data_IF_744934077332
#
_entry.id   IF_744934077332
#
_cell.length_a   1.000
_cell.length_b   1.000
_cell.length_c   1.000
_cell.angle_alpha   90.00
_cell.angle_beta   90.00
_cell.angle_gamma   90.00
#
_symmetry.space_group_name_H-M   'P 1'
#
loop_
_entity.id
_entity.type
_entity.pdbx_description
1 polymer ?
#
# COMPACT_ATOMS: atom_id res chain seq x y z
N UNK A 1 -19.42 31.03 18.23
CA UNK A 1 -18.26 30.25 18.37
C UNK A 1 -17.69 31.39 19.42
N UNK A 2 -17.41 31.20 20.36
CA UNK A 2 -16.82 32.13 21.18
C UNK A 2 -15.00 32.01 21.54
N UNK A 3 -14.33 33.61 21.84
CA UNK A 3 -12.66 32.69 22.14
C UNK A 3 -12.64 31.89 22.94
N UNK A 4 -11.52 31.04 22.81
CA UNK A 4 -10.83 30.36 23.78
C UNK A 4 -11.15 30.48 25.51
N UNK A 5 -11.51 29.60 26.27
CA UNK A 5 -11.57 30.11 27.67
C UNK A 5 -10.06 29.91 28.46
N UNK A 6 -9.10 29.83 27.15
CA UNK A 6 -7.95 29.65 27.87
C UNK A 6 -6.65 30.57 26.92
N UNK A 7 -7.33 31.84 26.76
CA UNK A 7 -6.93 32.59 25.68
C UNK A 7 -5.28 32.90 26.05
N UNK A 8 -4.96 33.52 26.88
CA UNK A 8 -4.20 33.71 27.52
C UNK A 8 -2.75 33.01 27.48
N UNK A 9 -3.22 31.44 27.54
CA UNK A 9 -2.19 30.50 27.37
C UNK A 9 -2.14 29.92 25.78
N UNK A 10 -3.10 30.55 25.36
CA UNK A 10 -3.52 29.60 24.07
C UNK A 10 -2.51 30.54 22.27
N UNK A 11 -2.94 32.02 22.76
CA UNK A 11 -2.09 33.10 22.17
C UNK A 11 -0.72 32.97 22.59
N UNK A 12 -0.13 32.67 23.08
CA UNK A 12 1.77 32.71 23.70
C UNK A 12 2.30 30.95 22.69
N UNK A 13 1.08 29.93 22.87
CA UNK A 13 1.46 28.84 22.66
C UNK A 13 1.48 28.31 21.19
N UNK A 14 0.04 28.65 20.45
CA UNK A 14 -0.40 27.99 19.16
C UNK A 14 0.35 28.51 17.97
N UNK A 15 0.95 29.69 17.85
CA UNK A 15 2.27 29.89 16.82
C UNK A 15 2.86 29.15 16.99
N UNK A 16 3.03 28.70 17.82
CA UNK A 16 4.43 27.51 18.12
C UNK A 16 4.03 26.25 18.11
N UNK A 17 2.98 25.78 17.59
CA UNK A 17 2.08 24.15 17.84
C UNK A 17 2.80 23.46 16.57
N UNK A 18 3.56 23.81 15.63
CA UNK A 18 4.03 23.02 14.95
C UNK A 18 5.55 22.49 15.30
N UNK A 19 6.65 23.62 16.25
CA UNK A 19 7.40 22.92 16.57
C UNK A 19 6.89 22.24 17.72
N UNK A 20 6.12 22.19 18.39
CA UNK A 20 5.69 21.50 19.99
C UNK A 20 5.51 20.20 18.84
N UNK A 21 4.81 19.93 18.19
CA UNK A 21 4.53 18.40 17.55
C UNK A 21 5.12 18.15 16.58
N UNK A 22 6.28 18.84 15.91
CA UNK A 22 7.60 17.96 16.03
C UNK A 22 8.84 17.51 16.99
N UNK A 23 8.69 18.54 18.18
CA UNK A 23 9.91 17.95 19.15
C UNK A 23 8.74 16.93 19.62
N UNK A 24 7.89 16.82 19.86
CA UNK A 24 7.07 15.88 20.72
C UNK A 24 6.87 14.33 19.62
N UNK A 25 6.73 14.47 18.29
CA UNK A 25 6.77 13.50 17.66
C UNK A 25 8.22 13.10 17.78
N UNK A 26 9.79 13.89 17.92
CA UNK A 26 10.77 13.35 17.73
C UNK A 26 11.44 12.63 19.09
N UNK A 27 10.74 12.88 20.02
CA UNK A 27 11.08 13.24 21.27
C UNK A 27 10.58 11.96 22.45
N UNK A 28 9.46 11.56 21.23
CA UNK A 28 8.72 10.06 22.49
C UNK A 28 9.57 9.03 22.16
N UNK A 29 9.24 8.47 23.46
CA UNK A 29 10.22 6.99 24.01
C UNK A 29 9.96 5.89 22.35
N UNK A 30 9.08 6.09 21.95
CA UNK A 30 8.79 5.35 20.36
C UNK A 30 8.78 6.21 19.41
N UNK A 31 9.93 6.64 18.85
CA UNK A 31 9.19 7.65 17.73
C UNK A 31 8.05 6.73 16.43
N UNK A 32 6.96 7.34 16.08
CA UNK A 32 5.96 7.07 15.66
C UNK A 32 7.20 7.37 13.89
N UNK A 33 6.84 6.00 12.78
CA UNK A 33 7.14 6.10 12.10
C UNK A 33 6.44 6.21 10.95
N UNK A 34 6.51 7.21 10.03
CA UNK A 34 5.51 7.25 8.97
C UNK A 34 5.57 6.90 8.12
N UNK A 35 5.92 6.04 7.20
CA UNK A 35 5.86 5.26 5.77
C UNK A 35 5.39 6.68 4.83
N UNK A 36 4.12 7.58 4.81
CA UNK A 36 3.56 8.05 3.39
C UNK A 36 4.76 9.48 3.79
N UNK A 37 5.11 9.82 4.61
CA UNK A 37 6.31 10.83 5.17
C UNK A 37 8.07 10.55 4.96
N UNK A 38 7.99 9.37 4.26
CA UNK A 38 9.33 9.11 4.08
C UNK A 38 9.39 9.14 2.08
N UNK A 39 8.35 8.45 1.99
CA UNK A 39 8.07 7.77 0.22
C UNK A 39 7.43 8.57 -0.51
N UNK A 40 6.64 9.34 -0.04
CA UNK A 40 5.88 10.69 -0.73
C UNK A 40 6.15 12.03 -0.36
N UNK A 41 6.44 12.69 -1.59
CA UNK A 41 7.05 14.15 -1.65
C UNK A 41 5.78 15.23 -1.12
N UNK A 42 5.08 16.16 -0.24
CA UNK A 42 4.08 16.83 -0.42
C UNK A 42 4.16 17.97 -1.78
N UNK A 43 3.01 17.76 -2.34
CA UNK A 43 2.45 18.24 -3.24
C UNK A 43 1.19 19.53 -3.69
N UNK A 44 1.54 20.89 -4.10
CA UNK A 44 0.35 21.73 -3.27
C UNK A 44 -0.97 21.52 -4.45
N UNK A 45 -1.94 21.25 -4.28
CA UNK A 45 -2.85 21.27 -5.11
C UNK A 45 -3.56 22.85 -5.21
N UNK A 46 -3.52 23.59 -6.11
CA UNK A 46 -4.25 25.02 -6.14
C UNK A 46 -6.09 24.93 -6.49
N UNK A 47 -6.26 23.68 -7.43
CA UNK A 47 -7.81 23.11 -8.07
C UNK A 47 -7.89 22.34 -6.83
N UNK A 48 -7.72 22.17 -5.99
CA UNK A 48 -8.25 20.99 -4.80
C UNK A 48 -8.77 19.50 -5.66
N UNK A 49 -7.73 19.36 -6.65
CA UNK A 49 -7.89 18.26 -7.34
C UNK A 49 -6.48 17.15 -6.94
N UNK A 50 -6.38 15.85 -7.02
CA UNK A 50 -5.52 15.18 -7.47
C UNK A 50 -5.07 14.19 -8.80
N UNK A 51 -4.34 14.10 -9.24
CA UNK A 51 -3.94 13.31 -10.31
C UNK A 51 -2.86 12.73 -10.50
N UNK A 52 -3.18 11.15 -10.42
CA UNK A 52 -1.87 9.85 -10.23
C UNK A 52 -1.84 10.19 -11.89
N UNK A 53 -0.19 9.96 -11.94
CA UNK A 53 -0.04 9.55 -13.24
C UNK A 53 0.66 7.98 -13.15
N UNK A 54 0.36 7.47 -14.55
CA UNK A 54 0.55 6.15 -15.08
C UNK A 54 1.26 7.25 -16.29
N UNK A 55 2.15 6.80 -16.29
CA UNK A 55 2.76 7.60 -17.68
C UNK A 55 3.83 6.28 -18.07
N UNK A 56 3.48 5.53 -18.89
CA UNK A 56 4.04 4.56 -19.50
C UNK A 56 5.24 4.78 -20.11
N UNK A 57 6.31 4.78 -19.19
CA UNK A 57 7.62 5.16 -19.16
C UNK A 57 8.57 4.51 -19.86
N UNK A 58 7.96 3.64 -20.76
CA UNK A 58 9.01 2.64 -21.89
C UNK A 58 10.00 3.58 -22.75
N UNK A 59 11.17 3.28 -22.49
CA UNK A 59 11.82 4.16 -23.24
C UNK A 59 12.39 3.50 -24.76
N UNK A 60 11.62 4.44 -25.57
CA UNK A 60 12.17 3.57 -26.87
C UNK A 60 13.55 3.94 -27.97
N UNK A 61 14.40 2.98 -27.36
CA UNK A 61 15.54 3.58 -28.54
C UNK A 61 15.33 4.17 -29.79
N UNK A 62 16.02 5.36 -30.02
CA UNK A 62 15.94 5.78 -31.13
C UNK A 62 16.78 4.98 -32.42
N UNK A 63 16.01 5.00 -33.97
CA UNK A 63 16.12 4.75 -35.07
C UNK A 63 18.03 5.27 -35.37
N UNK A 64 19.03 4.42 -35.90
CA UNK A 64 20.11 4.59 -36.93
C UNK A 64 19.38 5.25 -37.88
N UNK A 65 19.67 6.56 -38.62
CA UNK A 65 18.93 6.78 -39.98
C UNK A 65 20.35 7.45 -40.70
N UNK A 66 20.01 7.31 -42.20
CA UNK A 66 20.69 8.06 -43.00
C UNK A 66 20.93 9.57 -43.06
N UNK A 67 22.04 10.27 -43.19
CA UNK A 67 21.76 11.88 -43.17
C UNK A 67 21.00 12.47 -44.05
N UNK A 68 19.85 11.74 -44.90
CA UNK A 68 19.18 12.45 -45.53
C UNK A 68 18.15 11.82 -46.01
N UNK A 69 17.80 10.79 -44.90
CA UNK A 69 16.68 10.12 -44.52
C UNK A 69 15.14 11.00 -43.23
N UNK A 70 14.02 11.13 -43.57
CA UNK A 70 13.40 11.84 -42.23
C UNK A 70 13.18 10.69 -41.29
N UNK A 71 13.35 11.69 -40.41
CA UNK A 71 13.13 10.66 -39.12
C UNK A 71 11.89 9.96 -38.74
N UNK A 72 12.04 8.66 -38.07
CA UNK A 72 10.93 7.80 -38.26
C UNK A 72 9.95 8.50 -36.66
N UNK A 73 8.80 8.38 -37.05
CA UNK A 73 7.84 8.75 -36.11
C UNK A 73 7.64 7.48 -34.72
N UNK A 74 7.89 7.53 -33.54
CA UNK A 74 7.19 6.97 -32.76
C UNK A 74 5.93 7.36 -32.61
N UNK A 75 5.49 6.35 -31.85
CA UNK A 75 3.68 6.45 -31.48
C UNK A 75 4.21 7.30 -30.09
N UNK A 76 3.39 8.03 -29.66
CA UNK A 76 2.98 8.65 -28.18
C UNK A 76 2.02 7.45 -27.36
N UNK A 77 2.42 6.83 -26.72
CA UNK A 77 1.67 5.93 -25.76
C UNK A 77 0.88 7.45 -24.94
N UNK A 78 -0.27 6.59 -24.97
CA UNK A 78 -1.24 6.90 -24.26
C UNK A 78 -1.20 7.31 -21.91
N UNK A 79 -1.22 8.62 -21.68
CA UNK A 79 -1.58 8.55 -20.31
C UNK A 79 -2.53 8.47 -20.07
N UNK A 80 -2.63 7.17 -19.02
CA UNK A 80 -3.65 6.77 -18.19
C UNK A 80 -3.50 7.30 -17.01
N UNK A 81 -4.85 8.64 -17.21
CA UNK A 81 -4.58 9.28 -15.64
C UNK A 81 -5.99 8.66 -14.45
N UNK A 82 -5.38 8.60 -13.48
CA UNK A 82 -6.40 8.12 -12.48
C UNK A 82 -6.58 9.84 -11.39
N UNK A 83 -7.50 10.07 -10.90
CA UNK A 83 -7.87 11.42 -10.48
C UNK A 83 -9.52 11.75 -9.81
N UNK A 84 -9.05 12.79 -9.11
CA UNK A 84 -10.44 13.41 -8.65
C UNK A 84 -10.90 14.12 -7.49
N UNK A 85 -11.26 14.44 -6.76
CA UNK A 85 -11.15 16.07 -5.45
C UNK A 85 -10.26 15.15 -4.33
N UNK A 86 -9.79 16.08 -4.18
CA UNK A 86 -9.34 15.74 -2.29
C UNK A 86 -10.54 15.86 -1.36
N UNK A 87 -10.11 14.79 -0.44
CA UNK A 87 -11.39 14.70 0.12
C UNK A 87 -10.67 15.23 1.66
N UNK A 88 -11.85 16.03 2.39
CA UNK A 88 -11.42 16.43 3.64
C UNK A 88 -11.28 15.25 5.04
N UNK A 89 -10.21 15.59 5.36
CA UNK A 89 -9.80 14.65 6.86
C UNK A 89 -9.62 15.52 7.63
N UNK A 90 -10.55 15.01 8.73
CA UNK A 90 -10.23 15.96 9.87
C UNK A 90 -11.24 14.72 11.60
N UNK A 91 -10.44 15.61 12.80
CA UNK A 91 -11.20 15.25 13.60
C UNK A 91 -11.08 16.61 14.86
N UNK A 92 -12.16 15.93 15.87
CA UNK A 92 -12.16 16.88 16.68
C UNK A 92 -11.91 16.46 18.36
N UNK A 93 -11.52 17.46 18.76
CA UNK A 93 -11.10 17.03 20.32
C UNK A 93 -12.41 17.84 21.14
N UNK A 94 -12.54 18.04 22.38
CA UNK A 94 -13.13 18.44 23.77
C UNK A 94 -12.48 17.99 25.04
N UNK A 95 -12.57 19.16 25.11
CA UNK A 95 -13.13 19.34 27.08
C UNK A 95 -14.01 19.53 27.12
N UNK A 96 -14.13 19.09 28.75
CA UNK A 96 -16.20 19.24 29.12
C UNK A 96 -15.47 19.66 29.87
N UNK A 97 -16.46 20.32 30.41
CA UNK A 97 -16.67 21.27 31.57
C UNK A 97 -15.76 20.58 33.18
N UNK A 98 -16.08 19.49 33.70
CA UNK A 98 -14.95 18.97 34.52
C UNK A 98 -13.73 18.82 34.35
N UNK A 99 -13.17 19.24 32.90
CA UNK A 99 -11.84 19.46 32.61
C UNK A 99 -11.64 20.23 32.70
N UNK A 100 -12.33 21.65 32.43
CA UNK A 100 -11.77 22.82 32.27
C UNK A 100 -11.77 23.49 33.95
N UNK A 101 -12.55 23.05 34.83
CA UNK A 101 -12.91 22.86 36.19
C UNK A 101 -11.49 22.48 36.60
N UNK A 102 -10.98 21.62 36.68
CA UNK A 102 -8.99 20.64 36.50
C UNK A 102 -8.71 21.58 36.11
N UNK A 103 -8.60 22.39 35.67
CA UNK A 103 -7.65 23.75 34.73
C UNK A 103 -7.29 24.81 35.42
N UNK A 104 -8.77 24.94 36.08
CA UNK A 104 -8.53 26.10 36.85
C UNK A 104 -8.37 26.33 37.95
N UNK A 105 -8.51 25.07 38.95
CA UNK A 105 -7.92 24.58 39.84
C UNK A 105 -6.28 24.68 39.80
N UNK A 106 -5.94 24.26 38.77
CA UNK A 106 -4.31 24.31 38.28
C UNK A 106 -3.84 25.45 38.41
N UNK A 107 -4.76 26.45 37.73
CA UNK A 107 -4.44 27.98 37.47
C UNK A 107 -4.35 28.31 38.91
N UNK A 108 -5.93 28.17 40.01
CA UNK A 108 -5.27 28.71 40.90
C UNK A 108 -4.13 28.04 42.33
N UNK A 109 -3.67 27.09 41.72
CA UNK A 109 -2.93 26.91 42.62
C UNK A 109 -1.87 27.16 42.06
N UNK A 110 -1.73 27.92 40.54
CA UNK A 110 -0.22 28.15 40.08
C UNK A 110 0.10 29.71 40.96
N UNK A 111 -1.17 30.31 41.52
CA UNK A 111 -1.67 31.65 41.82
C UNK A 111 -0.99 31.40 43.22
N UNK A 112 -0.73 30.78 44.27
CA UNK A 112 -0.87 30.74 45.18
C UNK A 112 0.39 29.83 45.35
N UNK A 113 1.42 29.71 44.66
CA UNK A 113 2.89 28.84 44.72
C UNK A 113 3.72 30.28 44.63
N UNK A 114 4.80 30.07 45.75
CA UNK A 114 5.75 31.34 45.70
C UNK A 114 7.02 30.33 45.20
N UNK A 115 6.98 29.70 45.04
CA UNK A 115 8.27 28.83 44.99
C UNK A 115 8.21 28.73 43.07
N UNK A 116 9.91 28.95 42.94
CA UNK A 116 9.24 29.39 41.15
C UNK A 116 9.93 28.24 40.72
N UNK A 117 10.63 27.40 40.97
CA UNK A 117 10.41 25.74 40.60
C UNK A 117 9.27 24.90 40.14
N UNK A 118 8.57 25.03 41.36
CA UNK A 118 7.07 24.54 41.16
C UNK A 118 6.06 25.62 40.39
N UNK A 119 6.41 26.74 40.09
CA UNK A 119 4.94 27.61 39.09
C UNK A 119 6.16 27.21 37.86
N UNK A 120 7.01 26.86 37.59
CA UNK A 120 7.27 26.47 36.21
C UNK A 120 6.77 24.87 35.95
N UNK A 121 6.86 24.10 36.99
CA UNK A 121 6.67 22.66 36.63
C UNK A 121 4.84 22.42 36.26
N UNK A 122 4.44 23.53 37.22
CA UNK A 122 2.52 23.53 36.88
C UNK A 122 2.14 24.50 35.66
N UNK A 123 3.19 25.48 35.46
CA UNK A 123 2.65 26.16 34.06
C UNK A 123 3.06 25.50 33.26
N UNK A 124 4.33 23.95 33.24
CA UNK A 124 4.21 23.48 31.90
C UNK A 124 3.51 22.23 31.82
N UNK A 125 2.30 21.59 33.14
CA UNK A 125 1.02 21.08 33.08
C UNK A 125 0.23 21.60 32.51
N UNK A 126 -0.27 22.93 32.68
CA UNK A 126 -1.19 23.73 32.53
C UNK A 126 -1.14 23.36 30.88
N UNK A 127 0.29 24.03 29.85
CA UNK A 127 0.41 24.33 28.52
C UNK A 127 0.48 22.65 28.12
N UNK A 128 0.93 21.70 28.51
CA UNK A 128 0.27 20.55 28.26
C UNK A 128 -1.01 19.85 28.09
N UNK A 129 -1.30 19.92 28.61
CA UNK A 129 -3.03 20.07 28.94
C UNK A 129 -4.14 21.00 27.77
N UNK A 130 -3.31 21.98 27.67
CA UNK A 130 -3.88 22.89 26.65
C UNK A 130 -3.40 22.56 25.06
N UNK A 131 -2.23 22.43 25.26
CA UNK A 131 -1.83 21.54 23.47
C UNK A 131 -1.70 20.27 22.95
N UNK A 132 -2.05 19.56 24.05
CA UNK A 132 -2.28 18.03 23.62
C UNK A 132 -3.25 17.44 22.87
N UNK A 133 -4.61 18.12 22.70
CA UNK A 133 -5.96 18.36 21.89
C UNK A 133 -5.23 18.74 20.71
N UNK A 134 -4.39 19.66 20.44
CA UNK A 134 -3.65 20.18 19.27
C UNK A 134 -2.86 19.20 18.36
N UNK A 135 -2.11 18.75 19.48
CA UNK A 135 -1.13 17.34 19.25
C UNK A 135 -1.80 16.33 18.46
N UNK A 136 -3.19 16.10 18.88
CA UNK A 136 -3.62 15.16 18.98
C UNK A 136 -4.36 14.90 17.72
N UNK A 137 -4.93 15.91 17.85
CA UNK A 137 -5.17 16.38 16.18
C UNK A 137 -4.11 16.82 14.91
N UNK A 138 -3.53 17.15 14.71
CA UNK A 138 -2.18 17.02 13.94
C UNK A 138 -2.03 15.53 13.69
N UNK A 139 -1.72 14.70 14.59
CA UNK A 139 -1.05 13.01 14.83
C UNK A 139 -1.96 12.42 14.05
N UNK A 140 -3.45 12.58 14.65
CA UNK A 140 -4.59 11.85 14.69
C UNK A 140 -4.58 12.40 12.41
N UNK A 141 -4.25 13.60 11.59
CA UNK A 141 -4.46 13.37 10.38
C UNK A 141 -3.26 12.70 9.73
N UNK A 142 -2.31 12.59 10.10
CA UNK A 142 -0.79 11.86 9.72
C UNK A 142 -1.65 10.28 10.11
N UNK A 143 -2.30 9.78 10.92
CA UNK A 143 -2.20 8.12 11.08
C UNK A 143 -3.53 7.92 9.95
N UNK A 144 -4.46 8.84 9.89
CA UNK A 144 -5.08 8.42 8.24
C UNK A 144 -4.53 8.53 7.64
N UNK A 145 -3.60 9.56 6.98
CA UNK A 145 -2.61 9.15 5.77
C UNK A 145 -1.94 8.12 5.46
N UNK A 146 -1.11 7.64 7.07
CA UNK A 146 -0.62 6.81 7.32
C UNK A 146 -1.20 5.03 6.93
N UNK A 147 -2.64 5.14 7.31
CA UNK A 147 -3.87 4.20 6.69
C UNK A 147 -4.10 4.40 4.91
N UNK A 148 -4.09 5.23 5.07
CA UNK A 148 -4.84 5.23 3.42
C UNK A 148 -3.31 5.29 2.73
N UNK A 149 -2.29 5.30 2.95
CA UNK A 149 -0.95 4.75 1.94
C UNK A 149 -0.19 3.74 2.04
N UNK A 150 -0.79 3.17 3.33
CA UNK A 150 -0.39 1.71 3.17
C UNK A 150 -1.36 0.58 2.80
N UNK A 151 -2.52 1.04 3.17
CA UNK A 151 -3.64 0.28 1.93
C UNK A 151 -3.81 0.50 0.98
N UNK A 152 -3.59 1.77 0.01
CA UNK A 152 -3.35 1.86 -1.18
C UNK A 152 -2.21 1.40 -1.61
N UNK A 153 -1.18 1.31 -1.35
CA UNK A 153 0.22 1.26 -1.43
C UNK A 153 -0.08 -0.95 -1.55
N UNK A 154 -0.79 -1.43 -0.80
CA UNK A 154 -0.85 -3.20 -0.56
C UNK A 154 -1.98 -3.39 -1.67
N UNK A 155 -3.00 -2.20 -1.95
CA UNK A 155 -4.27 -2.52 -2.83
C UNK A 155 -4.25 -1.97 -3.91
N UNK A 156 -3.70 -1.24 -4.27
CA UNK A 156 -4.12 -0.08 -5.64
C UNK A 156 -5.36 0.64 -5.31
N UNK A 157 -6.18 0.48 -4.00
CA UNK A 157 -7.05 1.01 -3.63
C UNK A 157 -7.43 1.13 -2.20
N UNK A 158 -7.87 2.53 -2.22
CA UNK A 158 -8.75 2.97 -1.20
C UNK A 158 -9.89 2.97 -0.56
N UNK A 159 -10.42 2.01 -0.51
CA UNK A 159 -11.83 2.21 0.28
C UNK A 159 -11.89 2.24 1.60
N UNK A 160 -12.68 3.43 1.71
CA UNK A 160 -13.55 4.00 3.26
C UNK A 160 -14.80 3.63 3.06
N UNK A 161 -15.21 2.81 3.90
CA UNK A 161 -16.88 2.41 3.48
C UNK A 161 -17.38 3.73 4.47
N UNK A 162 -18.78 3.84 4.51
CA UNK A 162 -19.37 4.59 5.08
C UNK A 162 -19.83 4.46 6.47
N UNK A 163 -19.61 2.81 6.68
CA UNK A 163 -19.72 2.66 8.42
C UNK A 163 -18.37 2.69 8.64
N UNK A 164 -17.14 3.39 8.58
CA UNK A 164 -16.34 4.02 9.21
C UNK A 164 -15.66 5.50 8.84
N UNK A 165 -17.17 6.08 8.33
CA UNK A 165 -16.24 7.55 7.97
C UNK A 165 -18.41 8.11 8.23
N UNK A 166 -18.20 9.41 9.15
CA UNK A 166 -19.01 9.79 9.09
C UNK A 166 -19.64 11.35 7.79
N UNK A 167 -20.31 10.24 7.01
CA UNK A 167 -21.02 10.90 5.66
C UNK A 167 -21.06 9.99 4.43
N UNK A 168 -20.18 10.24 4.02
CA UNK A 168 -20.18 9.12 2.11
C UNK A 168 -18.70 8.07 2.50
N UNK A 169 -19.18 7.17 1.77
CA UNK A 169 -18.02 6.49 1.35
C UNK A 169 -16.96 7.41 0.32
N UNK A 170 -15.90 6.29 0.68
CA UNK A 170 -14.70 7.20 -0.50
C UNK A 170 -14.34 5.80 -1.03
N UNK A 171 -14.08 6.19 -2.20
CA UNK A 171 -12.93 5.13 -3.21
C UNK A 171 -12.59 5.95 -3.66
N UNK A 172 -11.02 5.56 -3.91
CA UNK A 172 -9.97 5.71 -4.41
C UNK A 172 -9.04 4.79 -5.57
N UNK A 173 -9.34 4.31 -6.43
CA UNK A 173 -8.10 3.31 -7.14
C UNK A 173 -7.11 4.31 -8.10
N UNK A 174 -6.07 3.67 -7.97
CA UNK A 174 -5.06 4.38 -8.64
C UNK A 174 -4.34 4.02 -9.93
N UNK A 175 -5.40 2.70 -10.49
CA UNK A 175 -4.98 2.40 -11.33
C UNK A 175 -4.15 1.07 -11.90
N UNK A 176 -3.63 0.00 -10.57
CA UNK A 176 -2.51 -0.62 -10.67
C UNK A 176 -3.05 -1.94 -12.44
N UNK A 177 -1.98 -2.06 -12.52
CA UNK A 177 -2.19 -2.86 -13.61
C UNK A 177 -2.55 -3.73 -13.70
N UNK A 178 -3.16 -5.14 -14.06
CA UNK A 178 -3.78 -6.52 -13.72
C UNK A 178 -2.75 -7.20 -14.36
N UNK A 179 -1.95 -6.84 -15.41
CA UNK A 179 -0.59 -7.42 -16.18
C UNK A 179 0.73 -7.28 -15.09
N UNK A 180 0.97 -6.32 -14.18
CA UNK A 180 1.59 -6.23 -13.07
C UNK A 180 1.48 -7.33 -11.69
N UNK A 181 -0.23 -8.19 -11.61
CA UNK A 181 -0.45 -8.43 -10.60
C UNK A 181 -0.34 -10.01 -10.44
N UNK A 182 0.64 -10.52 -9.59
CA UNK A 182 0.75 -12.30 -9.90
C UNK A 182 -0.05 -12.54 -8.94
N UNK A 183 0.06 -14.20 -9.05
CA UNK A 183 -0.39 -14.99 -8.03
C UNK A 183 0.94 -15.77 -8.09
N UNK A 184 0.52 -16.68 -6.98
CA UNK A 184 1.80 -18.13 -6.32
C UNK A 184 1.37 -19.02 -7.37
N UNK A 185 2.32 -19.59 -8.04
CA UNK A 185 2.37 -20.90 -8.62
C UNK A 185 1.95 -22.04 -7.80
N UNK A 186 1.99 -21.86 -7.16
CA UNK A 186 1.32 -23.29 -5.42
C UNK A 186 0.76 -22.14 -4.51
N UNK A 187 -0.19 -22.63 -3.76
CA UNK A 187 -1.00 -22.29 -2.84
C UNK A 187 -0.41 -22.25 -1.80
N UNK A 188 0.05 -21.35 -1.06
CA UNK A 188 0.98 -21.73 0.33
C UNK A 188 1.95 -21.82 0.15
N UNK A 189 2.58 -21.47 -1.12
CA UNK A 189 3.78 -22.31 -1.63
C UNK A 189 4.85 -20.75 -1.89
N UNK A 190 5.19 -20.08 -1.46
CA UNK A 190 5.87 -19.05 -2.13
C UNK A 190 7.26 -19.27 -2.32
N UNK A 191 8.01 -19.16 -3.50
CA UNK A 191 9.15 -19.61 -4.11
C UNK A 191 9.93 -18.82 -4.61
N UNK A 192 11.54 -19.12 -5.17
CA UNK A 192 12.08 -18.42 -5.90
C UNK A 192 11.07 -18.15 -7.24
N UNK A 193 10.91 -19.14 -7.87
CA UNK A 193 10.45 -18.71 -9.07
C UNK A 193 8.94 -17.83 -9.01
N UNK A 194 8.47 -17.68 -8.29
CA UNK A 194 7.26 -16.59 -7.97
C UNK A 194 7.93 -14.80 -8.01
N UNK A 195 9.31 -14.78 -7.69
CA UNK A 195 10.20 -13.78 -7.78
C UNK A 195 10.51 -13.40 -9.41
N UNK A 196 11.33 -14.94 -9.66
CA UNK A 196 11.82 -14.68 -11.07
C UNK A 196 10.95 -14.50 -12.41
N UNK A 197 9.18 -14.78 -12.19
CA UNK A 197 8.38 -14.38 -12.60
C UNK A 197 8.14 -12.65 -12.92
N UNK A 198 8.17 -12.16 -11.55
CA UNK A 198 7.68 -10.69 -11.73
C UNK A 198 9.00 -10.41 -12.48
N UNK A 199 10.57 -10.51 -12.25
CA UNK A 199 11.78 -10.13 -12.55
C UNK A 199 11.69 -10.03 -13.86
N UNK A 200 11.39 -11.31 -14.72
CA UNK A 200 11.11 -11.64 -16.07
C UNK A 200 10.36 -10.13 -16.60
N UNK A 201 8.95 -10.22 -16.25
CA UNK A 201 7.98 -9.63 -16.66
C UNK A 201 8.25 -8.18 -16.23
N UNK A 202 8.83 -7.66 -15.43
CA UNK A 202 9.71 -6.15 -15.39
C UNK A 202 10.78 -6.09 -16.36
N UNK A 203 11.36 -6.56 -16.57
CA UNK A 203 12.80 -7.00 -17.47
C UNK A 203 12.01 -6.91 -19.00
N UNK A 204 11.14 -7.28 -19.26
CA UNK A 204 10.26 -7.47 -20.38
C UNK A 204 9.59 -5.60 -20.72
N UNK A 205 9.72 -5.22 -19.78
CA UNK A 205 8.76 -4.07 -19.48
C UNK A 205 10.00 -2.76 -19.71
N UNK A 206 11.04 -3.32 -19.05
CA UNK A 206 12.38 -2.45 -19.32
C UNK A 206 12.72 -1.78 -18.08
N UNK A 207 11.75 -2.00 -16.93
CA UNK A 207 11.67 -1.59 -15.78
C UNK A 207 12.83 -2.57 -15.03
N UNK A 208 13.21 -1.71 -13.60
CA UNK A 208 14.09 -2.03 -12.73
C UNK A 208 13.68 -2.23 -12.07
N UNK A 209 13.89 -3.15 -10.71
CA UNK A 209 13.03 -3.48 -9.46
C UNK A 209 14.14 -3.03 -8.67
N UNK A 210 14.08 -3.17 -7.14
CA UNK A 210 15.03 -3.43 -6.35
C UNK A 210 14.58 -3.04 -4.59
N UNK A 211 13.39 -3.10 -4.52
CA UNK A 211 12.86 -3.10 -3.11
C UNK A 211 11.51 -3.93 -3.27
N UNK A 212 11.03 -4.95 -2.86
CA UNK A 212 10.08 -5.68 -2.37
C UNK A 212 9.57 -5.04 -0.56
N UNK A 213 8.19 -4.15 -0.94
CA UNK A 213 7.29 -3.85 0.39
C UNK A 213 6.51 -5.31 0.87
N UNK A 214 6.77 -5.43 2.35
CA UNK A 214 6.43 -6.65 2.73
C UNK A 214 5.89 -6.74 4.52
N UNK A 215 4.87 -7.09 4.45
CA UNK A 215 4.25 -6.96 5.92
C UNK A 215 5.26 -8.12 7.05
N UNK A 216 5.88 -7.30 8.06
CA UNK A 216 6.86 -8.34 9.14
C UNK A 216 6.06 -9.55 9.22
N UNK A 217 4.69 -9.86 9.20
CA UNK A 217 4.40 -11.01 9.53
C UNK A 217 4.67 -11.83 8.47
N UNK A 218 4.43 -11.52 7.53
CA UNK A 218 4.69 -12.25 6.14
C UNK A 218 6.13 -12.54 5.63
N UNK A 219 6.68 -11.67 5.96
CA UNK A 219 8.17 -11.65 5.58
C UNK A 219 9.23 -12.68 6.67
N UNK A 220 8.49 -13.46 8.02
CA UNK A 220 8.84 -13.81 9.05
C UNK A 220 8.17 -15.38 8.52
N UNK A 221 7.13 -15.36 8.10
CA UNK A 221 6.55 -16.75 7.40
C UNK A 221 7.57 -17.19 6.45
N UNK A 222 7.88 -16.36 5.47
CA UNK A 222 8.83 -16.48 4.36
C UNK A 222 10.33 -17.23 4.75
N UNK A 223 10.81 -16.29 5.45
CA UNK A 223 12.31 -16.87 6.05
C UNK A 223 12.12 -18.07 6.72
N UNK A 224 11.45 -18.72 7.17
CA UNK A 224 10.50 -19.62 7.66
C UNK A 224 10.84 -20.85 6.76
N UNK A 225 10.27 -20.83 6.00
CA UNK A 225 10.11 -21.65 4.56
C UNK A 225 10.89 -22.87 4.55
N UNK A 226 11.23 -23.71 3.80
CA UNK A 226 12.16 -24.20 3.16
C UNK A 226 12.85 -23.71 2.27
N UNK A 227 12.29 -23.25 1.43
CA UNK A 227 12.80 -22.35 0.04
C UNK A 227 14.25 -21.53 0.94
N UNK A 228 13.78 -20.93 1.76
CA UNK A 228 14.62 -19.88 2.59
C UNK A 228 15.53 -19.77 2.92
N UNK A 229 15.57 -21.53 3.95
CA UNK A 229 16.45 -22.25 4.51
C UNK A 229 17.83 -23.01 3.52
N UNK A 230 16.88 -23.54 2.10
CA UNK A 230 18.01 -23.94 1.61
C UNK A 230 18.88 -22.50 0.46
N UNK A 231 17.69 -21.49 0.05
CA UNK A 231 18.63 -19.97 0.07
C UNK A 231 19.84 -19.94 1.01
N UNK A 232 19.41 -19.45 1.98
CA UNK A 232 20.99 -19.25 2.78
C UNK A 232 21.56 -20.20 2.83
N UNK A 233 21.48 -21.88 2.86
CA UNK A 233 22.44 -22.60 3.09
C UNK A 233 23.25 -22.40 1.73
N UNK A 234 22.89 -22.28 0.70
CA UNK A 234 23.36 -22.22 -0.74
C UNK A 234 24.49 -21.10 -0.80
N UNK A 235 24.09 -20.14 -0.75
CA UNK A 235 24.74 -18.52 -0.18
C UNK A 235 26.09 -19.20 0.45
N UNK A 236 25.94 -19.62 1.94
CA UNK A 236 26.92 -20.15 2.79
C UNK A 236 27.52 -21.35 2.75
N UNK A 237 27.36 -21.48 1.14
CA UNK A 237 28.22 -22.62 0.65
C UNK A 237 28.51 -23.85 1.48
N UNK A 238 27.18 -24.27 2.49
CA UNK A 238 27.17 -25.31 3.93
C UNK A 238 26.87 -26.52 2.58
N UNK A 239 27.56 -27.54 2.76
CA UNK A 239 27.06 -28.86 2.09
C UNK A 239 26.15 -29.59 3.76
N UNK A 240 25.44 -29.71 2.97
CA UNK A 240 24.72 -30.28 4.12
C UNK A 240 23.65 -31.57 3.61
N UNK A 241 23.57 -32.67 3.80
CA UNK A 241 23.36 -34.19 3.91
C UNK A 241 21.71 -33.94 3.69
N UNK A 242 21.10 -33.74 4.50
CA UNK A 242 20.08 -33.87 4.50
C UNK A 242 19.12 -32.01 4.60
N UNK A 243 18.43 -31.45 3.47
CA UNK A 243 17.95 -29.97 3.78
C UNK A 243 16.99 -29.53 4.52
N UNK A 244 16.15 -31.45 5.35
CA UNK A 244 15.13 -31.19 5.97
C UNK A 244 15.73 -30.63 7.49
N UNK A 245 16.73 -30.42 7.78
CA UNK A 245 17.12 -30.34 9.05
C UNK A 245 17.95 -28.97 8.80
N UNK A 246 18.25 -28.33 7.87
CA UNK A 246 18.64 -27.04 7.93
C UNK A 246 17.89 -26.15 8.87
N UNK A 247 18.72 -24.92 9.82
CA UNK A 247 18.05 -24.36 10.49
C UNK A 247 17.81 -23.07 10.10
N UNK A 248 16.61 -22.20 10.83
CA UNK A 248 15.82 -21.56 10.65
C UNK A 248 17.13 -19.89 10.49
N UNK A 249 17.07 -19.30 9.25
CA UNK A 249 18.25 -18.28 8.78
C UNK A 249 17.90 -17.04 9.92
N UNK A 250 18.48 -16.40 10.46
CA UNK A 250 18.51 -14.94 10.84
C UNK A 250 17.54 -14.01 9.58
N UNK A 251 17.53 -13.01 10.46
CA UNK A 251 16.96 -11.96 9.40
C UNK A 251 18.00 -11.46 8.11
N UNK A 252 19.66 -11.10 9.05
CA UNK A 252 20.49 -10.55 8.51
C UNK A 252 21.00 -11.41 7.42
N UNK A 253 21.02 -12.70 7.35
CA UNK A 253 21.74 -13.51 6.43
C UNK A 253 20.53 -14.12 5.94
N UNK A 254 19.32 -14.20 5.99
CA UNK A 254 18.15 -14.25 4.69
C UNK A 254 18.41 -12.95 3.94
N UNK A 255 18.19 -11.28 4.86
CA UNK A 255 18.52 -10.28 3.72
C UNK A 255 19.50 -10.47 2.62
N UNK A 256 20.92 -10.90 3.07
CA UNK A 256 21.82 -10.88 2.70
C UNK A 256 21.79 -12.12 1.31
N UNK A 257 21.62 -12.88 1.67
CA UNK A 257 21.10 -14.08 0.91
C UNK A 257 20.04 -13.89 -0.56
N UNK A 258 19.38 -13.58 0.10
CA UNK A 258 18.43 -12.84 -0.83
C UNK A 258 18.56 -11.58 -1.65
N UNK A 259 19.51 -10.58 -1.45
CA UNK A 259 20.07 -9.73 -2.24
C UNK A 259 21.07 -10.46 -2.67
N UNK A 260 21.67 -11.07 -2.58
CA UNK A 260 22.64 -11.39 -3.78
C UNK A 260 22.25 -12.00 -4.56
N UNK A 261 21.21 -13.31 -4.26
CA UNK A 261 20.65 -13.76 -5.31
C UNK A 261 19.01 -12.75 -6.48
N UNK A 262 19.09 -12.13 -5.66
CA UNK A 262 17.77 -11.97 -6.74
C UNK A 262 17.78 -9.79 -6.60
N UNK A 263 18.88 -9.43 -6.03
CA UNK A 263 19.16 -7.87 -6.35
C UNK A 263 18.38 -6.84 -5.73
N UNK A 264 17.43 -7.79 -4.54
CA UNK A 264 15.99 -6.88 -4.35
C UNK A 264 16.54 -6.93 -2.42
N UNK A 265 15.90 -5.40 -2.09
CA UNK A 265 16.10 -5.35 -1.00
C UNK A 265 14.43 -5.23 -0.46
N UNK A 266 14.48 -5.96 1.71
CA UNK A 266 12.73 -6.08 1.96
C UNK A 266 12.94 -4.08 2.57
N UNK A 267 11.77 -4.22 2.38
CA UNK A 267 11.07 -2.78 2.87
C UNK A 267 10.00 -3.48 4.17
N UNK A 268 10.33 -3.73 5.42
CA UNK A 268 9.63 -4.40 5.99
C UNK A 268 8.41 -3.47 6.36
N UNK A 269 7.36 -3.94 6.58
CA UNK A 269 6.38 -2.83 7.30
C UNK A 269 5.62 -4.16 8.34
N UNK A 270 5.97 -2.90 9.77
CA UNK A 270 5.13 -3.37 11.06
C UNK A 270 4.34 -2.54 11.34
N UNK A 271 3.78 -1.34 11.00
CA UNK A 271 2.75 -0.37 11.44
C UNK A 271 1.29 -0.95 11.65
N UNK A 272 0.63 -0.33 12.94
CA UNK A 272 -0.50 -0.66 13.29
C UNK A 272 -0.75 0.77 13.60
N UNK A 273 -2.49 1.16 12.82
CA UNK A 273 -2.85 2.26 13.23
C UNK A 273 -4.12 2.13 14.09
N UNK A 274 -4.90 2.81 15.01
CA UNK A 274 -5.75 2.80 15.88
C UNK A 274 -6.83 3.38 15.11
N UNK A 275 -8.18 3.13 15.00
CA UNK A 275 -8.95 3.63 14.22
C UNK A 275 -10.21 3.69 15.52
N UNK A 276 -11.14 4.87 15.83
CA UNK A 276 -11.64 4.94 16.93
C UNK A 276 -13.37 5.29 16.08
N UNK A 277 -14.33 4.25 16.58
CA UNK A 277 -15.59 4.43 16.30
C UNK A 277 -16.26 4.19 17.16
N UNK A 278 -17.70 5.00 17.44
CA UNK A 278 -18.48 5.11 18.60
C UNK A 278 -17.80 5.24 19.78
N UNK A 279 -16.90 5.43 20.02
CA UNK A 279 -15.75 5.49 21.34
C UNK A 279 -14.91 4.09 21.88
N UNK A 280 -15.02 3.22 20.53
CA UNK A 280 -14.35 1.93 20.77
C UNK A 280 -13.12 1.95 20.13
N UNK A 281 -12.13 1.83 20.54
CA UNK A 281 -10.44 1.78 19.63
C UNK A 281 -10.20 0.47 19.32
N UNK A 282 -10.12 0.41 17.90
CA UNK A 282 -9.52 -0.71 17.18
C UNK A 282 -8.39 -0.48 16.83
N UNK A 283 -7.05 -2.00 16.55
CA UNK A 283 -5.56 -1.80 15.94
C UNK A 283 -5.96 -2.17 14.68
N UNK A 284 -5.70 -1.48 13.71
CA UNK A 284 -6.01 -1.86 12.08
C UNK A 284 -4.23 -1.85 11.75
N UNK A 285 -3.92 -2.99 11.00
CA UNK A 285 -2.59 -3.50 10.00
C UNK A 285 -3.25 -2.79 8.65
N UNK A 286 -2.81 -1.75 7.83
CA UNK A 286 -3.29 -1.09 6.81
C UNK A 286 -2.59 -1.82 5.75
N UNK A 287 -1.69 -2.17 5.31
CA UNK A 287 -0.64 -3.49 4.78
C UNK A 287 -1.19 -4.33 5.05
N UNK A 288 -1.75 -5.15 3.57
CA UNK A 288 -2.20 -6.45 3.51
C UNK A 288 -0.93 -7.59 3.55
N UNK A 289 -1.36 -8.30 4.17
CA UNK A 289 0.12 -9.53 5.02
C UNK A 289 0.07 -10.47 3.76
N UNK A 290 -0.82 -10.57 2.56
CA UNK A 290 -0.78 -11.55 1.42
C UNK A 290 -0.32 -10.67 0.12
N UNK A 291 0.01 -9.43 0.27
CA UNK A 291 0.48 -8.80 -0.29
C UNK A 291 2.45 -8.67 -0.34
N UNK A 292 3.30 -8.92 -1.71
CA UNK A 292 4.15 -8.40 -1.96
C UNK A 292 3.82 -7.13 -2.78
N UNK A 293 4.63 -5.75 -2.68
CA UNK A 293 4.42 -5.33 -3.66
C UNK A 293 6.23 -4.69 -3.91
N UNK A 294 6.47 -5.09 -5.41
CA UNK A 294 7.96 -4.99 -6.01
C UNK A 294 7.98 -3.32 -6.51
N UNK A 295 9.12 -2.63 -5.97
CA UNK A 295 9.09 -1.19 -6.52
C UNK A 295 10.35 -1.21 -6.90
N UNK A 296 10.56 0.05 -7.83
CA UNK A 296 11.59 0.43 -8.56
C UNK A 296 12.53 0.90 -7.27
N UNK A 297 11.99 1.52 -6.06
CA UNK A 297 12.93 2.50 -5.39
C UNK A 297 11.89 2.62 -3.90
N UNK A 298 12.66 2.10 -2.76
CA UNK A 298 12.15 2.36 -1.61
C UNK A 298 11.48 3.94 -1.20
N UNK A 299 12.04 4.58 -1.63
CA UNK A 299 11.83 6.18 -1.48
C UNK A 299 10.80 7.23 -3.00
N UNK A 300 9.99 8.40 -2.57
CA UNK A 300 9.62 8.94 -4.11
C UNK A 300 8.54 8.06 -5.17
N UNK A 301 7.59 6.95 -4.45
CA UNK A 301 6.42 6.14 -4.63
C UNK A 301 5.29 6.96 -5.03
N UNK A 302 5.24 8.44 -4.69
CA UNK A 302 4.47 9.47 -5.08
C UNK A 302 4.58 10.68 -4.33
N UNK A 303 2.96 11.03 -4.16
CA UNK A 303 2.92 12.35 -3.66
C UNK A 303 1.79 12.37 -2.48
N UNK A 304 1.84 13.14 -1.94
CA UNK A 304 1.21 13.71 -0.34
C UNK A 304 0.09 15.16 -0.87
N UNK A 305 -0.69 15.22 -2.16
CA UNK A 305 -1.41 16.46 -2.46
C UNK A 305 -2.38 16.90 -1.67
N UNK A 306 -1.93 18.22 -1.18
CA UNK A 306 -2.82 18.64 -0.25
C UNK A 306 -3.12 20.20 -0.85
N UNK A 307 -4.22 20.87 0.02
CA UNK A 307 -4.96 22.18 -0.78
C UNK A 307 -5.78 22.66 0.66
N UNK A 308 -5.65 23.83 -0.04
CA UNK A 308 -6.38 25.10 1.35
C UNK A 308 -7.51 24.63 1.46
N UNK A 309 -7.60 25.09 2.99
CA UNK A 309 -9.45 24.81 3.43
C UNK A 309 -10.11 26.60 3.19
N UNK A 310 -11.22 26.35 3.35
CA UNK A 310 -12.04 27.26 3.19
C UNK A 310 -11.82 28.32 3.86
N UNK A 311 -12.10 27.43 5.48
CA UNK A 311 -11.58 28.20 6.93
C UNK A 311 -10.45 28.59 6.93
N UNK A 312 -9.54 28.42 6.60
CA UNK A 312 -7.77 29.21 6.52
C UNK A 312 -8.05 30.25 5.80
N UNK A 313 -8.69 30.21 4.42
CA UNK A 313 -8.81 31.17 4.04
C UNK A 313 -9.88 32.21 4.64
N UNK A 314 -11.26 31.91 5.02
CA UNK A 314 -11.99 32.85 5.94
C UNK A 314 -11.95 32.36 7.07
N UNK A 315 -11.26 32.96 7.73
CA UNK A 315 -10.65 32.86 9.39
C UNK A 315 -11.75 33.13 10.10
N UNK A 316 -12.65 32.64 11.33
CA UNK A 316 -13.89 33.43 12.04
C UNK A 316 -13.22 33.83 13.07
N UNK A 317 -14.12 35.11 13.20
CA UNK A 317 -13.64 36.13 14.41
C UNK A 317 -13.86 34.99 15.76
N UNK A 318 -12.58 35.17 16.71
CA UNK A 318 -12.60 34.36 18.21
C UNK A 318 -12.19 32.92 17.96
N UNK A 319 -12.03 32.37 16.91
CA UNK A 319 -11.35 31.23 17.13
C UNK A 319 -9.67 31.59 16.48
N UNK A 320 -9.09 30.69 17.01
CA UNK A 320 -7.20 30.37 17.46
C UNK A 320 -7.09 29.73 16.29
N UNK A 321 -5.86 29.96 15.50
CA UNK A 321 -6.20 29.13 14.25
C UNK A 321 -4.57 28.67 14.48
N UNK A 322 -3.75 27.47 13.86
CA UNK A 322 -2.42 27.29 13.75
C UNK A 322 -2.37 26.13 12.82
N UNK A 323 -1.60 26.73 11.73
CA UNK A 323 -0.90 25.70 10.62
C UNK A 323 -0.07 24.99 10.88
N UNK A 324 -0.12 23.31 11.08
CA UNK A 324 0.99 22.32 11.11
C UNK A 324 1.36 21.56 9.73
N UNK A 325 2.77 21.43 9.40
CA UNK A 325 3.31 21.10 8.34
C UNK A 325 2.50 21.69 7.18
N UNK A 326 2.25 22.99 6.85
CA UNK A 326 1.81 23.56 6.11
C UNK A 326 0.36 23.21 5.35
N UNK A 327 -0.35 22.12 5.53
CA UNK A 327 -1.62 22.01 5.16
C UNK A 327 -2.67 21.30 5.94
N UNK A 328 -1.98 21.05 7.88
CA UNK A 328 -2.69 20.51 8.49
C UNK A 328 -3.38 22.33 9.35
N UNK A 329 -5.05 22.37 9.24
CA UNK A 329 -5.36 23.78 10.07
C UNK A 329 -5.81 23.03 11.31
N UNK A 330 -5.38 23.62 12.24
CA UNK A 330 -5.74 23.04 13.69
C UNK A 330 -6.44 24.86 14.19
N UNK A 331 -7.56 24.49 14.70
CA UNK A 331 -8.85 25.45 15.17
C UNK A 331 -9.33 25.09 16.56
N UNK A 332 -9.24 26.15 17.55
CA UNK A 332 -9.73 26.10 18.71
C UNK A 332 -10.64 27.51 19.23
N UNK A 333 -11.57 26.68 19.95
CA UNK A 333 -12.71 27.92 20.00
C UNK A 333 -13.53 27.18 21.59
N UNK A 334 -14.18 28.07 22.39
CA UNK A 334 -15.20 27.93 23.32
C UNK A 334 -16.74 27.76 22.57
N UNK A 335 -17.73 26.87 23.11
CA UNK A 335 -19.45 26.92 23.01
C UNK A 335 -19.53 26.83 24.38
N UNK A 336 -20.62 27.44 24.58
CA UNK A 336 -21.18 27.81 26.01
C UNK A 336 -22.50 26.63 26.06
N UNK A 337 -23.48 26.11 25.79
CA UNK A 337 -24.59 25.73 25.56
C UNK A 337 -23.97 23.64 24.91
N UNK A 338 -23.68 23.04 25.66
CA UNK A 338 -23.14 22.89 27.20
C UNK A 338 -21.78 23.82 27.36
N UNK A 339 -21.05 24.53 28.15
CA UNK A 339 -19.35 24.43 28.46
C UNK A 339 -18.55 23.92 27.61
N UNK A 340 -17.95 24.11 27.25
CA UNK A 340 -16.77 23.41 26.17
C UNK A 340 -15.68 24.17 25.46
N UNK A 341 -14.48 23.26 25.36
CA UNK A 341 -13.63 24.15 24.68
C UNK A 341 -13.51 22.80 23.43
N UNK A 342 -13.16 23.37 22.66
CA UNK A 342 -13.08 22.35 21.39
C UNK A 342 -11.89 22.76 20.15
N UNK A 343 -11.11 21.85 19.93
CA UNK A 343 -9.96 21.88 18.88
C UNK A 343 -10.31 20.86 17.82
N UNK A 344 -10.09 21.31 17.00
CA UNK A 344 -10.39 20.90 15.54
C UNK A 344 -9.23 21.01 14.99
N UNK A 345 -8.36 19.67 14.37
CA UNK A 345 -7.92 19.68 13.41
C UNK A 345 -8.39 18.94 12.08
N UNK A 346 -7.99 19.50 10.85
CA UNK A 346 -8.53 19.05 9.27
C UNK A 346 -7.31 19.58 8.41
N UNK A 347 -7.93 18.50 7.27
CA UNK A 347 -6.83 18.75 6.05
C UNK A 347 -7.57 18.68 5.21
N UNK A 348 -7.41 19.11 3.65
CA UNK A 348 -7.19 18.94 2.42
C UNK A 348 -6.02 17.72 1.88
N UNK A 349 -6.26 16.40 1.61
CA UNK A 349 -5.04 15.88 1.59
C UNK A 349 -5.26 14.37 1.19
N UNK A 350 -4.66 13.84 0.33
CA UNK A 350 -4.85 12.66 0.14
C UNK A 350 -3.10 12.20 -0.19
N UNK A 351 -3.04 10.93 0.10
CA UNK A 351 -1.52 10.31 -0.11
C UNK A 351 -1.96 9.59 -1.81
N UNK A 352 -0.99 9.87 -2.79
CA UNK A 352 -1.50 9.24 -4.13
C UNK A 352 -0.07 8.67 -4.68
N UNK A 353 -0.49 7.51 -5.18
CA UNK A 353 0.37 6.78 -5.93
C UNK A 353 0.93 7.17 -7.36
N UNK A 354 1.87 7.17 -7.55
CA UNK A 354 2.27 7.69 -8.73
C UNK A 354 2.80 6.78 -9.90
N UNK A 355 3.53 6.44 -11.16
CA UNK A 355 3.89 5.63 -11.61
C UNK A 355 3.53 4.10 -11.52
N UNK A 356 2.54 3.58 -11.50
CA UNK A 356 2.01 2.38 -11.28
C UNK A 356 1.92 1.26 -12.00
N UNK A 357 2.57 1.59 -13.37
CA UNK A 357 2.83 0.99 -14.87
C UNK A 357 4.40 0.41 -13.79
N UNK A 358 5.08 1.20 -13.31
CA UNK A 358 6.50 0.27 -12.46
C UNK A 358 6.07 -0.40 -10.96
N UNK A 359 5.00 -0.86 -10.39
CA UNK A 359 4.51 -1.57 -9.72
C UNK A 359 4.14 -2.72 -9.81
N UNK A 360 4.61 -3.79 -9.57
CA UNK A 360 4.34 -5.07 -9.54
C UNK A 360 4.03 -5.71 -8.28
N UNK A 361 3.22 -6.46 -7.97
CA UNK A 361 2.53 -6.72 -6.82
C UNK A 361 2.41 -8.76 -7.08
N UNK A 362 2.34 -9.51 -5.90
CA UNK A 362 2.15 -11.09 -5.94
C UNK A 362 1.16 -11.16 -4.84
N UNK A 363 0.21 -11.30 -4.53
CA UNK A 363 -1.15 -12.42 -4.43
C UNK A 363 -0.46 -13.37 -3.49
N UNK A 364 -0.03 -13.47 -2.05
CA UNK A 364 -0.03 -14.72 -1.96
C UNK A 364 -1.09 -15.97 -1.77
N UNK A 365 -2.28 -15.29 -1.55
CA UNK A 365 -4.03 -16.30 -1.63
C UNK A 365 -4.63 -16.28 -2.53
N UNK A 366 -3.58 -15.61 -3.78
CA UNK A 366 -4.24 -16.11 -4.92
C UNK A 366 -2.78 -17.42 -5.70
N UNK A 367 -3.82 -18.72 -6.36
CA UNK A 367 -2.91 -19.47 -6.85
C UNK A 367 -2.97 -19.47 -8.53
N UNK A 368 -2.05 -18.83 -8.79
CA UNK A 368 -1.96 -18.74 -10.16
C UNK A 368 -1.41 -19.68 -11.12
N UNK A 369 -2.35 -20.83 -11.83
CA UNK A 369 -1.82 -21.99 -12.23
C UNK A 369 -0.34 -20.83 -13.51
N UNK A 370 0.52 -21.94 -13.11
CA UNK A 370 2.06 -21.10 -14.24
C UNK A 370 1.66 -22.10 -15.31
N UNK A 371 1.32 -21.96 -16.40
CA UNK A 371 1.74 -22.52 -17.47
C UNK A 371 3.18 -22.63 -17.69
N UNK A 372 3.80 -24.42 -17.20
CA UNK A 372 5.38 -24.08 -17.22
C UNK A 372 5.53 -24.07 -18.64
N UNK A 373 4.91 -23.53 -20.10
CA UNK A 373 5.27 -23.40 -21.46
C UNK A 373 5.29 -22.10 -21.80
N UNK A 374 6.10 -21.40 -21.71
CA UNK A 374 6.44 -20.11 -22.46
C UNK A 374 8.42 -20.23 -22.06
N UNK A 375 8.98 -21.29 -22.76
CA UNK A 375 10.21 -21.16 -23.04
C UNK A 375 9.97 -21.42 -24.49
N UNK A 376 10.24 -20.89 -25.38
CA UNK A 376 10.91 -20.98 -26.74
C UNK A 376 9.95 -22.22 -27.99
N UNK A 377 9.31 -21.73 -28.57
CA UNK A 377 9.27 -22.35 -30.31
C UNK A 377 7.08 -22.35 -29.99
N UNK A 378 7.09 -21.43 -31.21
CA UNK A 378 5.60 -21.87 -31.44
C UNK A 378 5.76 -23.10 -32.21
N UNK A 379 5.08 -23.79 -31.55
CA UNK A 379 4.47 -25.28 -31.68
C UNK A 379 2.80 -25.16 -32.35
N UNK A 380 2.13 -24.45 -32.98
CA UNK A 380 1.05 -24.03 -33.25
C UNK A 380 0.37 -25.66 -33.94
N UNK A 381 1.24 -26.42 -33.85
CA UNK A 381 0.97 -28.16 -34.80
C UNK A 381 0.84 -28.76 -34.41
N UNK A 382 1.10 -28.85 -33.23
CA UNK A 382 0.49 -30.70 -32.33
C UNK A 382 -0.47 -31.11 -32.12
N UNK A 383 -0.74 -32.10 -33.25
CA UNK A 383 -2.01 -32.81 -33.12
C UNK A 383 -2.10 -34.11 -32.83
N UNK A 384 -3.79 -33.70 -31.99
CA UNK A 384 -3.35 -35.30 -31.16
C UNK A 384 -4.85 -36.46 -31.84
N UNK A 385 -4.51 -37.15 -32.05
CA UNK A 385 -6.13 -38.29 -32.80
C UNK A 385 -6.59 -39.16 -31.97
N UNK A 386 -8.09 -38.95 -31.53
CA UNK A 386 -8.68 -39.51 -30.57
C UNK A 386 -10.27 -39.72 -31.39
N UNK A 387 -10.85 -40.66 -31.40
CA UNK A 387 -12.45 -41.20 -31.93
C UNK A 387 -12.52 -40.82 -33.52
N UNK A 388 -10.85 -41.63 -33.77
CA UNK A 388 -10.85 -41.09 -35.26
C UNK A 388 -10.96 -40.03 -35.73
N UNK A 389 -10.93 -39.17 -35.23
CA UNK A 389 -10.57 -37.29 -35.37
C UNK A 389 -9.54 -36.92 -34.99
N UNK A 390 -8.87 -36.29 -35.99
CA UNK A 390 -7.87 -35.09 -35.34
C UNK A 390 -8.06 -33.81 -35.34
N UNK A 391 -7.50 -33.59 -33.88
CA UNK A 391 -7.45 -32.03 -33.25
C UNK A 391 -6.38 -31.71 -32.95
N UNK A 392 -6.42 -30.34 -33.06
CA UNK A 392 -5.09 -29.15 -32.23
C UNK A 392 -5.08 -29.75 -31.09
N UNK A 393 -3.77 -30.40 -30.52
CA UNK A 393 -3.76 -30.83 -29.25
C UNK A 393 -3.75 -29.40 -28.13
N UNK A 394 -3.31 -28.56 -27.77
CA UNK A 394 -3.53 -27.52 -27.05
C UNK A 394 -5.16 -27.52 -26.91
N UNK A 395 -5.60 -26.85 -27.94
CA UNK A 395 -7.06 -26.83 -27.41
C UNK A 395 -8.12 -28.28 -26.81
N UNK A 396 -7.40 -29.22 -27.33
CA UNK A 396 -8.32 -30.43 -26.91
C UNK A 396 -8.02 -30.78 -25.58
N UNK A 397 -6.64 -30.04 -24.79
CA UNK A 397 -6.39 -30.80 -23.70
C UNK A 397 -6.80 -29.30 -22.64
N UNK A 398 -7.20 -28.30 -22.94
CA UNK A 398 -7.58 -26.94 -22.46
C UNK A 398 -9.36 -27.41 -22.40
N UNK A 399 -9.78 -28.14 -22.86
CA UNK A 399 -11.25 -28.77 -23.00
C UNK A 399 -11.56 -29.65 -22.13
N UNK A 400 -10.25 -30.82 -22.15
CA UNK A 400 -10.21 -31.70 -21.48
C UNK A 400 -10.56 -31.44 -19.68
N UNK A 401 -9.52 -30.77 -19.48
CA UNK A 401 -9.16 -30.07 -18.60
C UNK A 401 -10.38 -29.59 -17.31
N UNK A 402 -10.69 -28.83 -18.75
CA UNK A 402 -12.30 -28.04 -18.20
C UNK A 402 -13.51 -28.87 -17.77
N UNK A 403 -13.59 -30.39 -18.32
CA UNK A 403 -14.23 -31.21 -18.33
C UNK A 403 -14.40 -31.78 -17.24
N UNK A 404 -13.45 -32.73 -17.39
CA UNK A 404 -12.54 -33.85 -16.57
C UNK A 404 -12.18 -33.66 -15.52
N UNK A 405 -12.07 -31.94 -14.91
CA UNK A 405 -11.10 -31.11 -13.90
C UNK A 405 -9.87 -32.07 -13.56
N UNK A 406 -9.19 -31.97 -14.74
CA UNK A 406 -7.82 -32.71 -15.21
C UNK A 406 -6.47 -31.84 -15.48
N UNK A 407 -5.39 -31.84 -15.31
CA UNK A 407 -4.51 -30.74 -15.10
C UNK A 407 -3.17 -31.15 -16.32
N UNK A 408 -3.85 -31.43 -16.99
CA UNK A 408 -3.16 -32.19 -17.99
C UNK A 408 -2.32 -31.14 -18.80
N UNK A 409 -1.14 -30.95 -19.57
CA UNK A 409 -0.11 -30.00 -20.23
C UNK A 409 -0.54 -30.77 -21.71
N UNK A 410 -0.64 -29.27 -22.79
CA UNK A 410 -0.12 -29.96 -24.00
C UNK A 410 1.16 -30.94 -24.41
N UNK A 411 1.77 -30.76 -23.78
CA UNK A 411 3.04 -31.31 -24.10
C UNK A 411 2.97 -32.71 -22.81
N UNK A 412 1.80 -33.27 -22.20
CA UNK A 412 1.70 -34.40 -21.93
C UNK A 412 1.36 -35.31 -23.28
N UNK A 413 2.15 -36.34 -23.06
CA UNK A 413 2.32 -37.92 -23.96
C UNK A 413 1.15 -37.71 -24.12
N UNK A 414 0.53 -38.27 -25.38
CA UNK A 414 -0.60 -38.55 -26.03
C UNK A 414 -1.49 -39.18 -25.49
N UNK A 415 -0.39 -40.65 -25.24
CA UNK A 415 -1.12 -42.09 -24.60
C UNK A 415 -1.99 -41.32 -23.23
N UNK A 416 -0.99 -40.32 -22.54
CA UNK A 416 -1.88 -39.89 -21.19
C UNK A 416 -3.49 -38.77 -21.56
N UNK A 417 -3.04 -38.38 -22.15
CA UNK A 417 -4.56 -37.25 -22.58
C UNK A 417 -5.39 -38.19 -23.22
N UNK A 418 -5.11 -39.48 -23.86
CA UNK A 418 -6.36 -40.38 -24.11
C UNK A 418 -6.39 -41.20 -23.33
N UNK A 419 -5.92 -41.67 -22.40
CA UNK A 419 -6.36 -42.11 -21.63
C UNK A 419 -7.53 -41.56 -20.50
N UNK A 420 -7.01 -40.37 -20.59
CA UNK A 420 -7.84 -39.22 -19.69
C UNK A 420 -9.47 -38.89 -19.83
N UNK A 421 -9.02 -38.82 -21.31
CA UNK A 421 -10.49 -38.45 -22.55
C UNK A 421 -11.58 -40.03 -22.38
N UNK A 422 -10.72 -41.20 -22.39
CA UNK A 422 -11.30 -42.21 -21.99
C UNK A 422 -11.53 -42.61 -20.94
N UNK A 423 -11.89 -42.34 -20.09
CA UNK A 423 -12.10 -42.09 -18.58
C UNK A 423 -13.40 -41.40 -18.40
N UNK A 424 -13.75 -40.61 -19.16
CA UNK A 424 -15.17 -39.60 -19.02
C UNK A 424 -16.67 -40.36 -18.75
N UNK A 425 -17.28 -40.25 -18.69
CA UNK A 425 -18.67 -40.94 -18.70
C UNK A 425 -19.27 -40.37 -20.11
N UNK A 426 -20.11 -40.80 -20.35
CA UNK A 426 -20.29 -40.91 -21.57
C UNK A 426 -21.30 -39.12 -21.83
N UNK A 427 -21.61 -38.73 -20.95
CA UNK A 427 -22.39 -37.45 -21.29
C UNK A 427 -20.95 -36.52 -20.98
N UNK A 428 -19.99 -36.59 -20.19
CA UNK A 428 -18.64 -35.57 -20.61
C UNK A 428 -17.93 -35.84 -22.03
N UNK A 429 -18.09 -37.32 -21.69
CA UNK A 429 -16.94 -37.11 -23.93
C UNK A 429 -17.70 -36.50 -24.75
N UNK A 430 -19.43 -36.45 -24.42
CA UNK A 430 -19.80 -36.24 -25.59
C UNK A 430 -19.87 -34.70 -25.69
N UNK A 431 -19.86 -33.96 -24.36
CA UNK A 431 -19.80 -32.57 -24.05
C UNK A 431 -18.44 -32.25 -24.69
N UNK A 432 -17.07 -32.92 -23.88
CA UNK A 432 -15.74 -32.91 -25.06
C UNK A 432 -16.11 -32.99 -26.16
N UNK A 433 -16.41 -33.53 -26.76
CA UNK A 433 -16.55 -33.76 -28.17
C UNK A 433 -17.13 -32.46 -29.32
N UNK A 434 -18.19 -32.03 -28.71
CA UNK A 434 -19.03 -30.79 -28.96
C UNK A 434 -17.85 -29.61 -28.76
N UNK A 435 -17.28 -29.61 -27.58
CA UNK A 435 -16.40 -28.10 -27.32
C UNK A 435 -15.52 -28.04 -28.12
N UNK A 436 -14.61 -29.60 -28.49
CA UNK A 436 -13.79 -29.71 -29.54
C UNK A 436 -13.89 -29.47 -30.90
N UNK A 437 -15.36 -29.72 -31.21
CA UNK A 437 -15.71 -29.58 -32.75
C UNK A 437 -15.35 -28.67 -33.76
N UNK A 438 -15.16 -27.33 -33.30
CA UNK A 438 -14.66 -25.71 -34.20
C UNK A 438 -13.02 -25.70 -33.98
N UNK A 439 -12.30 -26.83 -33.20
CA UNK A 439 -10.94 -27.12 -33.41
C UNK A 439 -10.08 -28.29 -34.54
N UNK A 440 -11.31 -29.18 -35.00
CA UNK A 440 -10.44 -30.07 -35.76
C UNK A 440 -9.24 -29.67 -36.90
N UNK A 441 -8.44 -30.41 -36.55
CA UNK A 441 -7.30 -29.94 -37.60
C UNK A 441 -7.26 -30.69 -38.97
N UNK A 442 -7.09 -29.88 -39.63
CA UNK A 442 -7.22 -30.18 -41.15
C UNK A 442 -5.74 -30.99 -41.70
#
# INVERSE_FOLDING_TARGET
MEKSLFIEYVSKVWPKLNLYVKEKVNGNKKPLKYYHKEMLTPVFSADQKWEGTSANTTYVAADMVAMDSPLPLKSRDSIAQAGGKLPKVGMKKQLKETQINAINIMKAHLSMTSDEGAKKAQLRRILNKITDDGYACAVGIDERNELNFLKGLSEGIILVPDEENTGTGMRVSYGYLPENSFGVAMADNFTGDDIERVLTKADADGNTLSVIAIALSTYNKIRKSQWAKELVANYKEQAVMDNSKLPVPTASSFDEAFKSEYGLDFLKIDRSVIIEKNGKKTSVKPFNPNKLIFLPQADNVGSLVWGTLAEDTNRVAGVEYSTVDDYKLISRYSKTDPLQEITNGQALCLPVIEDVDLIYSIDLSDAQVVDETKEGEDSTDEKITIWGKTYKKPEFVQALNKIAGSKLSAKSADEKVIAKANELSDADEEALKTAVETHIAS
#
